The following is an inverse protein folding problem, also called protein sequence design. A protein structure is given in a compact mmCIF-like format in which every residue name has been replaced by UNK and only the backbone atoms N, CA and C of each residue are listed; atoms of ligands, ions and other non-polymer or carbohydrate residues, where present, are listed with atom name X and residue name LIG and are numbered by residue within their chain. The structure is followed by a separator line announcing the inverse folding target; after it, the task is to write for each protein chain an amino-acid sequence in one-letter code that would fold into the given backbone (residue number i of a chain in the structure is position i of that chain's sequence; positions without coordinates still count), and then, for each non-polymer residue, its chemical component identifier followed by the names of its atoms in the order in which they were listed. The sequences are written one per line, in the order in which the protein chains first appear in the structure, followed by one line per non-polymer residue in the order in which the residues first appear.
data_IF_650762131008
#
_entry.id   IF_650762131008
#
_cell.length_a   1.000
_cell.length_b   1.000
_cell.length_c   1.000
_cell.angle_alpha   90.00
_cell.angle_beta   90.00
_cell.angle_gamma   90.00
#
_symmetry.space_group_name_H-M   'P 1'
#
loop_
_entity.id
_entity.type
_entity.pdbx_description
1 polymer ?
#
# COMPACT_ATOMS: atom_id res chain seq x y z
N UNK A 1 27.29 16.13 -33.23
CA UNK A 1 26.97 15.98 -31.82
C UNK A 1 27.35 17.02 -31.12
N UNK A 2 26.20 17.37 -30.31
CA UNK A 2 26.86 18.87 -29.39
C UNK A 2 27.90 18.12 -28.56
N UNK A 3 28.84 19.02 -28.93
CA UNK A 3 30.26 19.14 -28.06
C UNK A 3 30.19 19.18 -26.48
N UNK A 4 30.20 18.54 -25.78
CA UNK A 4 30.18 18.77 -24.12
C UNK A 4 31.14 19.99 -23.71
N UNK A 5 32.14 20.17 -24.20
CA UNK A 5 33.01 21.22 -24.41
C UNK A 5 34.02 21.15 -25.56
N UNK A 6 34.58 21.89 -26.35
CA UNK A 6 35.44 21.87 -27.54
C UNK A 6 36.42 21.11 -26.93
N UNK A 7 37.14 20.06 -27.63
CA UNK A 7 38.15 18.96 -27.42
C UNK A 7 37.98 18.11 -26.57
N UNK A 8 36.75 17.94 -25.84
CA UNK A 8 36.32 16.26 -25.28
C UNK A 8 36.09 15.13 -26.29
N UNK A 9 36.99 14.08 -25.87
CA UNK A 9 37.16 12.67 -26.37
C UNK A 9 36.35 11.59 -25.65
N UNK A 10 35.09 11.08 -26.06
CA UNK A 10 34.87 9.64 -26.18
C UNK A 10 35.71 8.36 -25.88
N UNK A 11 35.27 7.81 -24.98
CA UNK A 11 36.54 6.63 -24.97
C UNK A 11 35.12 5.30 -24.68
N UNK A 12 35.14 4.41 -25.83
CA UNK A 12 33.53 4.05 -25.90
C UNK A 12 33.96 2.78 -25.11
N UNK A 13 34.97 2.16 -24.75
CA UNK A 13 35.61 0.94 -24.54
C UNK A 13 34.94 0.90 -22.90
N UNK A 14 35.48 2.43 -22.14
CA UNK A 14 35.50 2.50 -20.79
C UNK A 14 33.91 3.51 -20.47
N UNK A 15 33.21 3.40 -21.63
CA UNK A 15 31.91 4.29 -21.69
C UNK A 15 31.84 5.46 -20.56
N UNK A 16 33.26 6.38 -21.05
CA UNK A 16 33.58 7.53 -20.11
C UNK A 16 33.70 8.69 -21.13
N UNK A 17 33.53 9.81 -20.75
CA UNK A 17 33.95 11.21 -21.55
C UNK A 17 34.93 11.57 -20.52
N UNK A 18 36.50 11.99 -21.68
CA UNK A 18 37.57 13.04 -20.72
C UNK A 18 37.34 14.65 -21.26
N UNK A 19 37.01 15.29 -20.88
CA UNK A 19 36.72 16.78 -20.46
C UNK A 19 37.64 17.80 -21.54
N UNK A 20 37.66 18.36 -21.99
CA UNK A 20 39.07 19.41 -22.42
C UNK A 20 39.92 20.18 -21.18
N UNK A 21 38.89 20.40 -20.01
CA UNK A 21 39.12 21.25 -19.13
C UNK A 21 39.97 19.91 -17.82
N UNK A 22 40.15 18.68 -17.92
CA UNK A 22 40.61 17.63 -17.20
C UNK A 22 39.66 16.94 -16.47
N UNK A 23 38.11 17.04 -16.63
CA UNK A 23 37.28 16.74 -15.71
C UNK A 23 36.93 15.40 -16.45
N UNK A 24 36.30 14.34 -15.83
CA UNK A 24 36.05 12.96 -16.47
C UNK A 24 34.17 12.78 -16.16
N UNK A 25 33.26 12.14 -17.05
CA UNK A 25 31.94 11.63 -16.99
C UNK A 25 31.92 10.28 -17.29
N UNK A 26 31.84 9.19 -16.51
CA UNK A 26 31.20 7.92 -16.46
C UNK A 26 29.55 7.73 -16.78
N UNK A 27 29.54 6.85 -17.80
CA UNK A 27 28.02 6.59 -17.71
C UNK A 27 28.38 5.08 -17.32
N UNK A 28 27.45 4.95 -16.45
CA UNK A 28 27.36 3.96 -15.43
C UNK A 28 25.89 3.33 -15.83
N UNK A 29 25.79 1.76 -15.95
CA UNK A 29 24.43 1.36 -16.39
C UNK A 29 24.40 0.69 -14.71
N UNK A 30 23.12 0.87 -14.26
CA UNK A 30 22.82 0.55 -13.09
C UNK A 30 21.48 -0.84 -13.05
N UNK A 31 21.88 -1.81 -12.48
CA UNK A 31 20.98 -3.02 -12.79
C UNK A 31 20.51 -3.93 -11.28
N UNK A 32 19.47 -3.66 -11.05
CA UNK A 32 18.98 -3.60 -9.77
C UNK A 32 19.86 -4.65 -8.54
N UNK A 33 20.68 -5.77 -9.31
CA UNK A 33 21.09 -6.91 -8.34
C UNK A 33 22.46 -6.27 -7.97
N UNK A 34 23.27 -5.52 -8.36
CA UNK A 34 24.33 -4.87 -8.80
C UNK A 34 25.22 -3.52 -9.20
N UNK A 35 24.19 -2.91 -9.11
CA UNK A 35 24.41 -1.49 -9.31
C UNK A 35 25.24 -0.94 -7.98
N UNK A 36 25.45 -0.91 -6.97
CA UNK A 36 25.95 -0.04 -6.05
C UNK A 36 27.81 -0.75 -5.67
N UNK A 37 27.94 -1.93 -5.99
CA UNK A 37 28.96 -2.50 -6.53
C UNK A 37 30.06 -1.86 -7.45
N UNK A 38 29.85 -1.43 -8.48
CA UNK A 38 30.44 -0.29 -9.08
C UNK A 38 30.81 0.87 -9.33
N UNK A 39 30.05 1.70 -7.96
CA UNK A 39 29.98 3.26 -7.52
C UNK A 39 30.62 2.82 -6.22
N UNK A 40 31.28 1.91 -5.74
CA UNK A 40 31.35 1.97 -4.04
C UNK A 40 32.66 1.95 -4.24
N UNK A 41 33.38 2.69 -3.27
CA UNK A 41 34.73 3.09 -3.49
C UNK A 41 35.30 4.17 -4.40
N UNK A 42 33.98 4.95 -5.41
CA UNK A 42 34.56 6.04 -5.95
C UNK A 42 34.78 7.06 -5.54
N UNK A 43 35.43 8.59 -6.12
CA UNK A 43 35.55 9.38 -5.70
C UNK A 43 34.15 10.09 -6.46
N UNK A 44 33.35 10.79 -6.66
CA UNK A 44 32.49 11.12 -7.16
C UNK A 44 31.93 12.70 -6.55
N UNK A 45 31.99 13.66 -7.74
CA UNK A 45 31.85 15.20 -7.48
C UNK A 45 30.45 15.41 -7.35
N UNK A 46 30.04 15.06 -8.84
CA UNK A 46 28.98 15.30 -9.03
C UNK A 46 27.67 13.35 -9.52
N UNK A 47 26.58 13.37 -9.50
CA UNK A 47 25.82 12.66 -10.17
C UNK A 47 24.70 12.74 -10.72
N UNK A 48 24.83 12.32 -12.04
CA UNK A 48 22.96 12.99 -12.63
C UNK A 48 22.62 11.22 -12.60
N UNK A 49 21.51 11.33 -12.35
CA UNK A 49 20.95 10.08 -12.39
C UNK A 49 19.03 9.84 -13.15
N UNK A 50 19.39 9.16 -14.52
CA UNK A 50 18.60 8.92 -15.60
C UNK A 50 16.95 8.11 -14.52
N UNK A 51 16.02 8.60 -14.89
CA UNK A 51 14.89 7.71 -14.65
C UNK A 51 14.98 7.00 -12.86
N UNK A 52 15.44 8.14 -11.95
CA UNK A 52 15.22 7.73 -10.74
C UNK A 52 14.11 7.08 -9.98
N UNK A 53 12.84 7.23 -10.57
CA UNK A 53 11.99 6.12 -10.34
C UNK A 53 11.48 4.85 -10.70
N UNK A 54 12.81 4.18 -11.42
CA UNK A 54 12.93 3.03 -11.75
C UNK A 54 13.69 1.78 -11.26
N UNK A 55 14.17 2.79 -9.65
CA UNK A 55 14.86 2.53 -8.60
C UNK A 55 14.04 2.25 -7.30
N UNK A 56 13.89 1.12 -7.01
CA UNK A 56 12.68 0.69 -6.06
C UNK A 56 13.29 0.72 -4.86
N UNK A 57 14.13 0.47 -4.66
CA UNK A 57 15.09 0.36 -2.81
C UNK A 57 16.00 1.71 -2.98
N UNK A 58 15.11 3.05 -2.56
CA UNK A 58 15.67 4.28 -2.08
C UNK A 58 17.30 4.26 -1.35
N UNK A 59 17.44 3.12 -0.70
CA UNK A 59 18.72 2.72 0.07
C UNK A 59 19.77 2.68 -1.13
N UNK A 60 19.75 2.06 -2.55
CA UNK A 60 20.84 2.27 -3.69
C UNK A 60 21.00 4.03 -3.71
N UNK A 61 20.08 4.88 -3.66
CA UNK A 61 20.32 6.21 -4.05
C UNK A 61 21.27 6.56 -3.04
N UNK A 62 20.67 6.39 -1.68
CA UNK A 62 21.67 6.82 -0.52
C UNK A 62 22.98 6.48 -0.92
N UNK A 63 22.87 5.07 -0.48
CA UNK A 63 24.80 4.42 -1.00
C UNK A 63 25.52 5.59 -2.16
N UNK A 64 24.82 5.25 -3.71
CA UNK A 64 25.45 5.99 -4.57
C UNK A 64 25.74 7.45 -4.05
N UNK A 65 24.88 8.07 -3.39
CA UNK A 65 25.31 9.62 -3.15
C UNK A 65 26.49 9.47 -1.94
N UNK A 66 26.80 8.33 -1.10
CA UNK A 66 27.63 8.26 -0.07
C UNK A 66 29.09 8.38 -0.64
N UNK A 67 29.05 8.38 -2.12
CA UNK A 67 30.79 8.36 -3.04
C UNK A 67 30.31 9.97 -3.61
N UNK A 68 29.68 10.74 -3.19
CA UNK A 68 30.15 12.09 -3.56
C UNK A 68 30.77 12.58 -2.64
N UNK A 69 31.90 12.31 -2.28
CA UNK A 69 33.28 12.82 -1.59
C UNK A 69 34.14 13.42 -1.62
N UNK A 70 34.04 14.23 -2.81
CA UNK A 70 35.36 15.12 -3.13
C UNK A 70 36.10 16.09 -2.51
N UNK A 71 37.55 16.16 -2.32
CA UNK A 71 38.03 16.17 -1.26
C UNK A 71 38.84 17.58 -1.95
N UNK A 72 38.36 18.41 -2.86
CA UNK A 72 38.13 19.55 -3.80
C UNK A 72 37.40 20.78 -3.02
N UNK A 73 37.88 22.01 -2.12
CA UNK A 73 36.60 22.67 -1.24
C UNK A 73 36.01 23.98 -2.58
N UNK A 74 36.48 23.69 -3.69
CA UNK A 74 36.26 24.38 -4.63
C UNK A 74 34.97 23.83 -5.06
N UNK A 75 34.68 22.27 -4.88
CA UNK A 75 33.68 21.46 -5.97
C UNK A 75 32.67 21.43 -5.04
N UNK A 76 31.67 22.00 -5.26
CA UNK A 76 30.20 21.56 -4.67
C UNK A 76 29.43 20.30 -4.85
N UNK A 77 29.29 19.28 -4.50
CA UNK A 77 29.08 18.10 -5.06
C UNK A 77 27.43 18.44 -5.16
N UNK A 78 26.86 17.31 -6.07
CA UNK A 78 25.54 18.08 -6.66
C UNK A 78 24.54 16.16 -7.00
N UNK A 79 23.55 16.33 -6.76
CA UNK A 79 22.44 15.25 -6.98
C UNK A 79 21.95 15.58 -7.75
N UNK A 80 21.82 15.68 -9.44
CA UNK A 80 20.98 16.03 -10.04
C UNK A 80 19.94 14.45 -10.52
N UNK A 81 18.85 14.40 -10.47
CA UNK A 81 18.11 13.36 -11.04
C UNK A 81 16.57 13.71 -11.71
N UNK A 82 16.42 12.71 -12.74
CA UNK A 82 15.16 12.80 -13.68
C UNK A 82 14.23 12.29 -13.08
N UNK A 83 12.85 12.12 -12.82
CA UNK A 83 11.57 11.11 -12.41
C UNK A 83 10.65 11.25 -12.41
N UNK A 84 9.75 10.10 -13.66
CA UNK A 84 8.47 10.71 -13.54
C UNK A 84 7.48 9.98 -12.49
N UNK A 85 6.34 10.19 -12.16
CA UNK A 85 5.43 9.47 -11.67
C UNK A 85 4.99 8.05 -12.11
N UNK A 86 5.35 7.23 -11.24
CA UNK A 86 4.73 5.76 -10.90
C UNK A 86 5.97 5.19 -11.89
N UNK A 87 6.28 3.97 -11.74
CA UNK A 87 7.18 3.49 -11.56
C UNK A 87 7.21 2.50 -10.24
N UNK A 88 8.00 1.58 -9.91
CA UNK A 88 8.38 1.21 -8.53
C UNK A 88 8.70 1.93 -7.37
N UNK A 89 9.73 2.54 -7.90
CA UNK A 89 10.74 3.55 -6.93
C UNK A 89 9.63 4.79 -6.93
N UNK A 90 7.84 5.40 -7.37
CA UNK A 90 7.28 5.95 -7.24
C UNK A 90 6.85 6.76 -6.36
N UNK A 91 6.88 5.70 -5.20
CA UNK A 91 6.06 5.97 -3.71
C UNK A 91 6.88 6.19 -2.71
N UNK A 92 8.50 6.30 -2.74
CA UNK A 92 9.37 7.15 -1.66
C UNK A 92 9.96 8.27 -2.54
N UNK A 93 9.97 8.48 -4.00
CA UNK A 93 10.16 9.97 -4.00
C UNK A 93 8.95 10.96 -3.68
N UNK A 94 7.76 10.53 -4.00
CA UNK A 94 6.44 11.18 -2.94
C UNK A 94 6.62 11.20 -1.86
N UNK A 95 6.91 10.49 -1.32
CA UNK A 95 7.07 10.69 0.46
C UNK A 95 8.13 11.24 0.85
N UNK A 96 9.37 11.18 0.61
CA UNK A 96 10.64 11.38 0.58
C UNK A 96 11.25 13.04 0.13
N UNK A 97 10.16 13.56 -0.67
CA UNK A 97 10.90 14.21 -1.73
C UNK A 97 9.41 15.39 -1.81
N UNK A 98 8.58 15.13 -2.95
CA UNK A 98 7.46 15.53 -3.62
C UNK A 98 6.33 16.31 -2.42
N UNK A 99 6.23 15.32 -1.22
CA UNK A 99 5.02 15.99 -0.54
C UNK A 99 5.46 16.45 0.84
N UNK A 100 7.19 16.83 0.83
CA UNK A 100 7.89 17.52 1.87
C UNK A 100 8.10 18.91 1.96
N UNK A 101 8.06 19.31 0.15
CA UNK A 101 7.57 20.74 -0.29
C UNK A 101 6.97 21.05 -1.37
N UNK A 102 6.68 22.40 -2.03
CA UNK A 102 5.68 22.76 -2.84
C UNK A 102 6.80 22.68 -4.49
N UNK A 103 6.53 22.33 -5.45
CA UNK A 103 7.56 22.54 -6.63
C UNK A 103 8.50 24.07 -6.40
N UNK A 104 9.64 24.20 -7.09
CA UNK A 104 10.42 24.97 -7.32
C UNK A 104 10.90 25.68 -5.55
N UNK A 105 10.29 25.26 -4.79
CA UNK A 105 11.01 25.39 -3.48
C UNK A 105 12.23 25.14 -2.61
N UNK A 106 12.75 25.38 -2.08
CA UNK A 106 14.35 25.14 -2.00
C UNK A 106 13.74 24.27 -0.37
N UNK A 107 13.92 22.84 0.10
CA UNK A 107 14.06 22.82 1.57
C UNK A 107 14.50 21.78 2.12
N UNK A 108 15.34 21.50 3.57
CA UNK A 108 16.30 20.51 3.74
C UNK A 108 15.51 18.89 3.73
N UNK A 109 15.91 18.10 2.79
CA UNK A 109 15.59 16.70 2.50
C UNK A 109 16.01 16.12 3.56
N UNK A 110 15.49 15.36 4.72
CA UNK A 110 15.94 14.82 5.83
C UNK A 110 16.53 13.12 4.93
N UNK A 111 15.55 12.81 4.14
CA UNK A 111 15.92 11.18 3.04
C UNK A 111 17.29 11.69 2.55
N UNK A 112 18.11 13.13 2.24
CA UNK A 112 19.31 13.42 1.91
C UNK A 112 20.19 13.60 2.83
N UNK A 113 19.34 13.61 4.07
CA UNK A 113 20.30 13.76 5.12
C UNK A 113 20.38 15.33 6.01
N UNK A 114 19.33 15.88 5.77
CA UNK A 114 18.89 17.18 6.11
C UNK A 114 19.73 17.94 5.10
N UNK A 115 20.07 17.46 3.98
CA UNK A 115 20.40 18.34 3.01
C UNK A 115 19.87 19.30 1.73
N UNK A 116 19.85 20.55 1.52
CA UNK A 116 18.91 21.28 0.86
C UNK A 116 18.89 20.46 -0.58
N UNK A 117 17.26 20.58 -0.83
CA UNK A 117 17.20 20.00 -2.28
C UNK A 117 15.72 20.88 -2.59
N UNK A 118 15.71 21.04 -3.80
CA UNK A 118 14.29 21.37 -4.83
C UNK A 118 14.28 20.47 -6.08
N UNK A 119 12.89 20.20 -5.71
CA UNK A 119 12.32 19.52 -6.89
C UNK A 119 11.28 20.28 -7.81
N UNK A 120 11.70 20.32 -9.20
CA UNK A 120 11.20 20.97 -10.26
C UNK A 120 9.67 20.23 -11.06
N UNK A 121 8.70 20.39 -10.81
CA UNK A 121 7.61 20.00 -12.15
C UNK A 121 7.93 20.36 -13.39
N UNK A 122 8.06 19.73 -14.21
CA UNK A 122 7.99 19.35 -15.61
C UNK A 122 6.94 18.48 -16.21
N UNK A 123 6.05 19.15 -17.48
CA UNK A 123 5.27 18.42 -18.36
C UNK A 123 5.78 18.64 -19.53
N UNK A 124 4.84 18.13 -20.61
CA UNK A 124 5.06 18.18 -22.14
C UNK A 124 4.89 19.51 -22.60
N UNK A 125 4.12 20.54 -21.62
CA UNK A 125 3.93 21.91 -22.11
C UNK A 125 4.96 22.30 -21.80
N UNK A 126 6.10 22.14 -20.97
CA UNK A 126 7.26 23.05 -21.04
C UNK A 126 8.49 22.94 -22.13
N UNK A 127 8.24 22.03 -22.93
CA UNK A 127 9.31 22.13 -23.85
C UNK A 127 8.89 22.48 -25.11
N UNK A 128 9.81 23.89 -25.38
CA UNK A 128 9.36 24.71 -26.44
C UNK A 128 9.47 24.01 -27.84
N UNK A 129 10.14 22.88 -27.69
CA UNK A 129 10.30 22.39 -29.12
C UNK A 129 9.72 20.96 -29.63
N UNK A 130 8.62 20.83 -29.25
CA UNK A 130 7.12 19.91 -29.57
C UNK A 130 6.65 20.82 -30.16
N UNK A 131 6.84 20.40 -31.91
CA UNK A 131 6.17 20.90 -32.54
C UNK A 131 4.64 21.06 -33.13
N UNK A 132 3.98 20.13 -32.04
CA UNK A 132 2.59 19.98 -31.86
C UNK A 132 2.18 19.46 -30.19
N UNK A 133 2.38 20.33 -29.60
CA UNK A 133 1.98 19.78 -27.86
C UNK A 133 0.77 19.00 -27.93
N UNK A 134 -0.24 19.61 -28.81
CA UNK A 134 -1.80 19.13 -28.43
C UNK A 134 -1.58 17.71 -28.92
N UNK A 135 -1.41 17.74 -30.08
CA UNK A 135 -1.53 16.42 -30.75
C UNK A 135 -0.41 15.33 -29.77
N UNK A 136 0.50 15.43 -29.56
CA UNK A 136 1.04 14.95 -28.72
C UNK A 136 0.70 14.34 -27.49
N UNK A 137 0.14 15.05 -26.54
CA UNK A 137 -0.64 15.35 -25.58
C UNK A 137 -2.03 14.51 -25.85
N UNK A 138 -2.47 14.23 -27.35
CA UNK A 138 -3.67 13.00 -27.65
C UNK A 138 -3.38 12.07 -27.69
N UNK A 139 -2.27 12.01 -28.18
CA UNK A 139 -1.39 10.62 -28.55
C UNK A 139 -0.49 10.07 -27.63
N UNK A 140 -0.03 10.99 -26.75
CA UNK A 140 -0.12 10.12 -25.13
C UNK A 140 -1.19 9.67 -24.38
N UNK A 141 -2.56 10.43 -24.58
CA UNK A 141 -3.60 10.05 -23.64
C UNK A 141 -4.33 8.91 -23.97
N UNK A 142 -4.21 9.25 -25.73
CA UNK A 142 -4.43 7.34 -26.60
C UNK A 142 -3.72 6.39 -25.88
N UNK A 143 -2.62 6.75 -25.60
CA UNK A 143 -1.42 5.35 -25.36
C UNK A 143 -2.13 5.18 -23.82
N UNK A 144 -2.56 5.80 -22.95
CA UNK A 144 -2.74 5.50 -21.59
C UNK A 144 -4.59 4.80 -21.53
N UNK A 145 -5.04 4.42 -23.05
CA UNK A 145 -5.76 3.15 -23.01
C UNK A 145 -7.21 3.90 -22.37
N UNK A 146 -7.50 4.94 -21.55
CA UNK A 146 -8.22 5.37 -20.61
C UNK A 146 -7.89 5.20 -19.58
N UNK A 147 -7.07 5.03 -18.74
CA UNK A 147 -6.47 4.65 -17.81
C UNK A 147 -6.02 6.36 -17.23
N UNK A 148 -7.15 6.86 -16.31
CA UNK A 148 -7.06 8.13 -15.77
C UNK A 148 -5.59 8.41 -14.80
N UNK A 149 -5.16 6.87 -14.15
CA UNK A 149 -4.24 7.15 -13.69
C UNK A 149 -2.83 7.58 -14.61
N UNK A 150 -3.15 7.06 -15.52
CA UNK A 150 -1.30 6.98 -16.47
C UNK A 150 -1.62 8.39 -17.01
N UNK A 151 -2.75 8.66 -17.85
CA UNK A 151 -2.99 10.30 -17.78
C UNK A 151 -2.72 11.53 -16.51
N UNK A 152 -2.91 10.81 -15.49
CA UNK A 152 -2.24 12.29 -14.28
C UNK A 152 -0.92 11.71 -14.26
N UNK A 153 -0.51 10.66 -14.31
CA UNK A 153 1.34 10.81 -14.05
C UNK A 153 1.74 10.98 -15.45
N UNK A 154 1.68 11.02 -16.27
CA UNK A 154 2.58 10.64 -17.63
C UNK A 154 2.21 12.18 -18.74
N UNK A 155 0.83 13.16 -18.55
CA UNK A 155 0.48 13.74 -18.80
C UNK A 155 0.98 15.06 -18.14
N UNK A 156 -0.06 14.80 -16.67
CA UNK A 156 -0.49 16.18 -15.77
C UNK A 156 1.01 15.87 -14.88
N UNK A 157 1.97 15.14 -14.92
CA UNK A 157 3.18 15.24 -13.86
C UNK A 157 2.70 14.97 -12.68
N UNK A 158 1.49 14.22 -12.22
CA UNK A 158 1.06 14.28 -10.79
C UNK A 158 1.46 13.12 -9.80
N UNK A 159 2.05 13.23 -8.73
CA UNK A 159 2.53 12.20 -8.05
C UNK A 159 1.58 11.95 -6.80
N UNK A 160 0.60 12.31 -6.58
CA UNK A 160 -0.59 12.07 -5.71
C UNK A 160 -1.84 12.38 -5.96
N UNK A 161 -2.48 11.78 -6.75
CA UNK A 161 -4.12 11.82 -7.42
C UNK A 161 -4.41 10.06 -7.02
N UNK A 162 -5.10 10.10 -5.63
CA UNK A 162 -5.93 8.78 -5.38
C UNK A 162 -6.56 7.58 -6.53
N UNK A 163 -6.66 8.71 -7.67
CA UNK A 163 -7.62 8.40 -8.68
C UNK A 163 -6.57 7.58 -9.01
N UNK A 164 -5.24 7.15 -9.48
CA UNK A 164 -4.37 6.97 -9.92
C UNK A 164 -3.95 5.06 -9.30
N UNK A 165 -4.31 4.88 -8.20
CA UNK A 165 -3.81 3.54 -7.46
C UNK A 165 -4.05 2.52 -8.16
N UNK A 166 -4.05 1.21 -7.84
CA UNK A 166 -4.82 0.03 -7.76
C UNK A 166 -6.12 0.08 -7.69
N UNK A 167 -6.27 1.14 -6.54
CA UNK A 167 -7.62 1.27 -5.67
C UNK A 167 -8.09 2.06 -5.77
N UNK A 168 -7.82 3.11 -7.28
CA UNK A 168 -7.60 4.89 -7.16
C UNK A 168 -9.52 5.16 -8.29
N UNK A 169 -9.99 3.89 -8.91
CA UNK A 169 -11.10 4.27 -9.63
C UNK A 169 -12.11 3.86 -8.56
N UNK A 170 -12.12 3.40 -7.40
CA UNK A 170 -13.07 2.83 -6.05
C UNK A 170 -12.81 3.33 -5.03
N UNK A 171 -11.54 3.78 -4.74
CA UNK A 171 -11.37 4.36 -3.08
C UNK A 171 -12.00 6.14 -3.36
N UNK A 172 -12.65 6.05 -2.23
CA UNK A 172 -13.03 7.57 -1.98
C UNK A 172 -13.51 7.83 -0.84
N UNK A 173 -12.66 9.15 -0.68
CA UNK A 173 -12.56 9.64 1.22
C UNK A 173 -13.49 9.98 1.81
N UNK A 174 -14.23 10.48 0.56
CA UNK A 174 -15.72 10.90 1.02
C UNK A 174 -16.59 9.64 1.21
N UNK A 175 -16.43 8.87 0.08
CA UNK A 175 -17.21 7.49 0.72
C UNK A 175 -17.01 6.15 1.61
N UNK A 176 -15.87 6.17 1.73
CA UNK A 176 -15.15 5.15 2.30
C UNK A 176 -14.45 5.76 4.27
N UNK A 177 -14.73 6.87 4.86
CA UNK A 177 -13.99 7.36 6.02
C UNK A 177 -15.22 7.59 6.48
N UNK A 178 -14.98 6.90 7.69
CA UNK A 178 -15.51 7.26 9.14
C UNK A 178 -14.44 7.75 10.10
N UNK A 179 -15.35 9.25 10.46
CA UNK A 179 -14.83 9.57 11.09
C UNK A 179 -14.36 9.29 12.70
N UNK A 180 -12.91 9.99 13.34
CA UNK A 180 -12.08 8.76 14.56
C UNK A 180 -13.04 8.41 15.68
N UNK A 181 -14.38 9.46 15.83
CA UNK A 181 -15.00 9.01 17.00
C UNK A 181 -16.02 8.19 17.27
N UNK A 182 -16.04 7.20 15.90
CA UNK A 182 -17.34 6.99 15.30
C UNK A 182 -17.65 5.12 16.45
N UNK A 183 -18.57 4.85 16.49
CA UNK A 183 -19.05 4.08 17.26
C UNK A 183 -20.25 2.98 16.25
N UNK A 184 -19.38 1.83 16.53
CA UNK A 184 -20.36 0.64 16.13
C UNK A 184 -20.96 0.13 16.80
N UNK A 185 -22.46 0.40 16.81
CA UNK A 185 -23.24 -0.39 17.40
C UNK A 185 -23.16 -1.72 17.61
N UNK A 186 -22.91 -2.31 18.70
CA UNK A 186 -23.13 -4.14 18.71
C UNK A 186 -24.17 -3.99 19.00
N UNK A 187 -24.31 -6.18 18.15
CA UNK A 187 -25.34 -7.00 18.74
C UNK A 187 -25.31 -7.67 20.36
N UNK A 188 -26.33 -7.56 21.23
CA UNK A 188 -26.47 -8.29 22.15
C UNK A 188 -26.22 -9.97 21.79
N UNK A 189 -25.98 -10.61 22.36
CA UNK A 189 -26.34 -12.47 22.58
C UNK A 189 -27.27 -12.50 22.61
N UNK A 190 -27.93 -13.99 22.42
CA UNK A 190 -29.11 -14.26 22.23
C UNK A 190 -29.93 -14.21 23.70
N UNK A 191 -29.35 -13.78 25.10
CA UNK A 191 -29.86 -13.60 26.31
C UNK A 191 -30.16 -11.71 26.13
N UNK A 192 -29.78 -10.94 25.02
CA UNK A 192 -29.83 -9.60 24.85
C UNK A 192 -29.27 -9.14 25.39
N UNK A 193 -27.61 -9.44 26.47
CA UNK A 193 -26.64 -8.81 27.20
C UNK A 193 -25.41 -8.64 26.46
N UNK A 194 -25.32 -7.24 26.19
CA UNK A 194 -24.19 -6.51 25.57
C UNK A 194 -22.55 -6.90 26.83
N UNK A 195 -21.77 -7.71 26.24
CA UNK A 195 -20.33 -8.22 26.81
C UNK A 195 -19.02 -7.55 25.60
N UNK A 196 -17.98 -7.90 26.24
CA UNK A 196 -16.83 -8.29 25.57
C UNK A 196 -16.86 -9.17 24.92
N UNK A 197 -17.39 -9.88 25.32
CA UNK A 197 -17.35 -11.52 24.44
C UNK A 197 -18.11 -11.88 23.72
N UNK A 198 -19.45 -11.15 23.73
CA UNK A 198 -20.01 -10.85 22.31
C UNK A 198 -19.84 -9.52 21.40
N UNK A 199 -18.80 -8.64 21.90
CA UNK A 199 -18.50 -8.13 20.95
C UNK A 199 -17.60 -8.59 20.07
N UNK A 200 -16.49 -9.57 20.90
CA UNK A 200 -15.47 -10.30 19.94
C UNK A 200 -15.86 -11.15 19.03
N UNK A 201 -16.85 -11.57 19.18
CA UNK A 201 -17.68 -12.40 17.97
C UNK A 201 -18.04 -12.06 16.82
N UNK A 202 -18.09 -10.30 16.69
CA UNK A 202 -18.57 -9.56 15.74
C UNK A 202 -17.45 -9.00 14.76
N UNK A 203 -15.92 -9.73 15.64
CA UNK A 203 -14.90 -8.69 15.13
C UNK A 203 -14.09 -9.75 14.68
N UNK A 204 -13.13 -9.05 13.74
CA UNK A 204 -12.43 -9.96 13.28
C UNK A 204 -10.28 -9.09 13.18
N UNK A 205 -9.56 -9.71 13.00
CA UNK A 205 -8.28 -9.65 12.66
C UNK A 205 -7.83 -10.30 11.68
N UNK A 206 -7.35 -8.86 10.74
CA UNK A 206 -6.50 -9.09 9.41
C UNK A 206 -5.11 -9.05 9.80
N UNK A 207 -3.74 -9.21 9.77
CA UNK A 207 -2.66 -9.26 9.84
C UNK A 207 -1.78 -9.44 8.92
N UNK A 208 -0.51 -8.80 8.69
CA UNK A 208 0.70 -9.34 7.83
C UNK A 208 2.16 -9.59 9.13
N UNK A 209 2.48 -10.03 8.85
CA UNK A 209 4.29 -9.71 9.78
C UNK A 209 5.64 -9.67 8.82
N UNK A 210 6.12 -8.75 9.26
CA UNK A 210 7.11 -8.45 8.44
C UNK A 210 7.99 -7.72 9.79
N UNK A 211 9.47 -7.97 9.91
CA UNK A 211 10.58 -7.25 10.46
C UNK A 211 11.38 -6.49 9.46
N UNK A 212 11.66 -6.65 8.03
CA UNK A 212 12.26 -6.24 6.64
C UNK A 212 11.35 -5.17 6.25
N UNK A 213 9.73 -6.10 5.92
CA UNK A 213 8.70 -4.99 5.67
C UNK A 213 8.17 -4.49 7.21
N UNK A 214 6.86 -3.92 7.10
CA UNK A 214 5.86 -3.61 7.96
C UNK A 214 5.74 -4.38 8.87
N UNK A 215 4.86 -4.50 9.92
CA UNK A 215 4.32 -5.39 10.30
C UNK A 215 2.43 -4.77 10.72
N UNK A 216 1.48 -5.39 10.42
CA UNK A 216 0.46 -4.38 10.91
C UNK A 216 -0.61 -5.41 11.24
N UNK A 217 -1.72 -5.05 12.09
CA UNK A 217 -3.38 -5.34 12.35
C UNK A 217 -3.82 -4.64 12.35
N UNK A 218 -4.93 -4.83 11.33
CA UNK A 218 -6.43 -4.39 11.46
C UNK A 218 -7.76 -4.67 11.99
N UNK A 219 -8.18 -4.43 12.84
CA UNK A 219 -9.60 -4.30 13.49
C UNK A 219 -10.42 -4.52 12.68
N UNK A 220 -11.66 -5.38 12.30
CA UNK A 220 -12.76 -5.31 11.27
C UNK A 220 -13.92 -5.87 11.83
N UNK A 221 -14.91 -5.20 11.56
CA UNK A 221 -16.29 -5.89 11.73
C UNK A 221 -16.87 -5.84 10.73
N UNK A 222 -18.16 -6.61 10.40
CA UNK A 222 -18.82 -6.87 9.58
C UNK A 222 -20.54 -6.39 9.86
N UNK A 223 -21.08 -5.35 9.30
CA UNK A 223 -22.63 -4.56 9.35
C UNK A 223 -23.07 -6.12 9.41
N UNK A 224 -24.32 -6.21 10.18
CA UNK A 224 -25.18 -7.35 9.92
C UNK A 224 -26.58 -7.03 10.02
N UNK A 225 -26.90 -5.51 10.19
CA UNK A 225 -28.20 -4.87 9.74
C UNK A 225 -27.65 -3.51 9.48
N UNK A 226 -28.67 -3.40 8.46
CA UNK A 226 -27.92 -1.55 7.93
C UNK A 226 -27.98 -0.82 8.71
N UNK A 227 -27.18 0.10 9.02
CA UNK A 227 -27.11 1.10 9.80
C UNK A 227 -26.81 3.02 9.50
N UNK A 228 -26.52 3.81 10.48
CA UNK A 228 -25.99 4.82 9.91
C UNK A 228 -24.98 5.46 10.73
N UNK A 229 -24.23 5.41 10.39
CA UNK A 229 -23.07 6.16 11.28
C UNK A 229 -21.87 7.30 10.23
N UNK A 230 -22.14 8.22 11.13
CA UNK A 230 -21.66 9.22 10.30
C UNK A 230 -22.29 10.00 9.21
N UNK A 231 -23.41 10.32 8.99
CA UNK A 231 -24.64 10.29 8.01
C UNK A 231 -24.45 9.53 6.47
N UNK A 232 -23.58 8.51 6.88
CA UNK A 232 -23.15 7.46 6.11
C UNK A 232 -24.46 6.28 6.57
N UNK A 233 -24.99 5.89 5.40
CA UNK A 233 -25.54 4.89 5.50
C UNK A 233 -24.93 3.51 4.74
N UNK A 234 -24.68 2.12 6.09
CA UNK A 234 -24.14 1.11 5.83
C UNK A 234 -25.22 0.12 5.48
N UNK A 235 -25.38 -0.64 4.30
CA UNK A 235 -26.10 -1.79 3.93
C UNK A 235 -25.79 -3.02 4.51
N UNK A 236 -26.47 -4.01 5.23
CA UNK A 236 -26.19 -5.57 5.66
C UNK A 236 -24.90 -5.93 4.94
N UNK A 237 -24.03 -6.50 5.46
CA UNK A 237 -23.18 -7.36 4.90
C UNK A 237 -22.16 -6.42 4.37
N UNK A 238 -21.98 -4.82 4.57
CA UNK A 238 -20.32 -3.65 4.42
C UNK A 238 -19.59 -4.05 5.65
N UNK A 239 -18.81 -4.12 5.31
CA UNK A 239 -17.18 -4.16 6.36
C UNK A 239 -17.19 -2.69 6.95
N UNK A 240 -16.31 -2.64 8.16
CA UNK A 240 -15.63 -1.31 8.75
C UNK A 240 -14.05 -2.00 9.30
N UNK A 241 -13.16 -1.17 8.69
CA UNK A 241 -11.72 -1.04 9.35
C UNK A 241 -11.99 -0.23 10.61
N UNK A 242 -11.89 -0.44 11.73
CA UNK A 242 -12.44 -0.18 12.62
C UNK A 242 -10.88 0.68 13.37
N UNK A 243 -10.06 0.14 13.87
CA UNK A 243 -8.88 0.71 14.37
C UNK A 243 -7.12 -0.32 13.81
N UNK A 244 -6.15 0.40 13.64
CA UNK A 244 -5.03 -0.69 12.88
C UNK A 244 -3.92 -0.37 14.62
N UNK A 245 -3.03 -1.26 14.39
CA UNK A 245 -2.00 -1.20 14.78
C UNK A 245 -0.67 -1.52 13.81
N UNK A 246 -0.38 -0.42 13.32
CA UNK A 246 0.80 -0.51 12.18
C UNK A 246 2.45 -0.41 12.74
N UNK A 247 3.31 -0.97 12.17
CA UNK A 247 4.82 -1.43 12.70
C UNK A 247 5.86 -1.10 11.84
N UNK A 248 6.14 0.17 11.81
CA UNK A 248 7.54 0.62 10.68
C UNK A 248 8.33 1.46 11.28
N UNK A 249 9.42 1.22 10.42
CA UNK A 249 10.82 2.35 10.64
C UNK A 249 10.06 3.85 10.74
N UNK A 250 10.67 5.08 11.45
CA UNK A 250 10.44 6.00 11.61
C UNK A 250 12.04 6.75 11.21
N UNK A 251 11.11 8.37 10.49
CA UNK A 251 12.10 8.95 9.92
C UNK A 251 12.76 9.48 10.55
N UNK A 252 14.40 10.40 10.97
CA UNK A 252 14.90 11.84 11.80
C UNK A 252 13.90 12.24 12.34
N UNK A 253 13.03 13.07 11.50
CA UNK A 253 11.40 14.09 11.29
C UNK A 253 10.65 13.31 12.06
N UNK A 254 10.38 12.46 12.31
CA UNK A 254 9.47 11.55 13.08
C UNK A 254 8.28 11.37 12.36
N UNK A 255 8.49 11.47 11.10
CA UNK A 255 7.24 10.58 10.16
C UNK A 255 7.42 8.97 9.85
N UNK A 256 6.53 8.59 9.66
CA UNK A 256 6.44 6.64 9.31
C UNK A 256 6.99 6.38 7.69
N UNK A 257 8.12 5.79 8.03
CA UNK A 257 8.15 5.31 6.57
C UNK A 257 7.25 4.26 6.31
N UNK A 258 6.19 4.14 5.74
CA UNK A 258 5.13 3.50 5.78
C UNK A 258 5.20 2.00 4.73
N UNK A 259 7.00 1.52 4.24
CA UNK A 259 7.07 0.89 3.28
C UNK A 259 8.56 0.25 3.89
N UNK A 260 8.90 0.37 5.21
CA UNK A 260 10.00 -0.44 5.70
C UNK A 260 10.01 -0.65 7.18
N UNK A 261 10.15 -1.92 7.17
CA UNK A 261 9.74 -2.66 8.65
C UNK A 261 10.64 -2.12 9.44
N UNK A 262 10.27 -2.34 11.13
CA UNK A 262 11.15 -1.89 12.20
C UNK A 262 11.64 -3.23 12.44
N UNK A 263 12.99 -3.13 12.40
CA UNK A 263 14.33 -4.31 12.19
C UNK A 263 14.59 -4.54 13.55
N UNK A 264 14.21 -4.01 14.92
CA UNK A 264 13.70 -3.98 16.40
C UNK A 264 12.79 -4.77 16.36
N UNK A 265 11.43 -5.32 16.10
CA UNK A 265 10.18 -5.69 15.95
C UNK A 265 10.34 -7.10 16.59
N UNK A 266 10.31 -7.94 17.32
CA UNK A 266 10.19 -9.03 17.87
C UNK A 266 8.13 -9.43 17.85
N UNK A 267 8.81 -10.58 18.00
CA UNK A 267 6.97 -11.34 18.23
C UNK A 267 6.45 -11.20 19.65
N UNK A 268 7.45 -10.97 20.90
CA UNK A 268 6.87 -10.55 21.98
C UNK A 268 6.05 -8.95 21.92
N UNK A 269 6.94 -8.19 21.35
CA UNK A 269 6.69 -6.64 21.50
C UNK A 269 5.26 -6.08 19.94
N UNK A 270 5.48 -7.05 19.30
CA UNK A 270 4.15 -6.91 18.04
C UNK A 270 3.29 -7.86 19.12
N UNK A 271 2.98 -8.85 19.70
CA UNK A 271 1.78 -9.38 20.87
C UNK A 271 1.28 -8.27 21.34
N UNK A 272 2.66 -7.40 22.15
CA UNK A 272 2.55 -6.57 23.37
C UNK A 272 1.32 -5.44 22.60
N UNK A 273 1.84 -4.68 21.40
CA UNK A 273 1.00 -4.02 20.73
C UNK A 273 -0.16 -4.66 20.60
N UNK A 274 -0.27 -5.45 19.87
CA UNK A 274 -1.46 -5.83 19.65
C UNK A 274 -2.71 -6.53 21.10
N UNK A 275 -2.28 -6.42 22.05
CA UNK A 275 -3.06 -6.15 23.14
C UNK A 275 -3.50 -4.91 23.54
N UNK A 276 -2.33 -3.78 23.55
CA UNK A 276 -2.78 -2.65 23.26
C UNK A 276 -4.09 -2.23 22.21
N UNK A 277 -4.18 -2.33 21.35
CA UNK A 277 -5.20 -2.30 20.33
C UNK A 277 -6.42 -2.99 20.41
N UNK A 278 -6.22 -3.98 21.37
CA UNK A 278 -7.59 -4.66 22.17
C UNK A 278 -8.16 -3.87 22.98
N UNK A 279 -7.37 -3.35 23.85
CA UNK A 279 -7.38 -2.65 25.02
C UNK A 279 -7.97 -1.40 24.92
N UNK A 280 -7.49 -0.92 23.43
CA UNK A 280 -8.26 1.09 23.45
C UNK A 280 -9.52 0.42 22.88
N UNK A 281 -10.12 -0.63 22.11
CA UNK A 281 -10.91 -0.90 21.64
C UNK A 281 -11.90 -1.33 22.40
N UNK A 282 -11.85 -1.40 24.10
CA UNK A 282 -12.76 -1.77 24.69
C UNK A 282 -12.93 -3.66 24.81
N UNK A 283 -11.57 -4.46 24.73
CA UNK A 283 -11.26 -5.37 25.23
C UNK A 283 -10.47 -5.35 26.29
N UNK A 284 -10.98 -5.59 27.38
CA UNK A 284 -10.10 -5.70 29.02
C UNK A 284 -9.57 -7.13 28.78
N UNK A 285 -10.36 -7.90 29.09
CA UNK A 285 -10.51 -9.24 29.86
C UNK A 285 -10.82 -10.04 28.66
N UNK A 286 -10.76 -9.62 27.05
CA UNK A 286 -11.42 -11.05 26.24
C UNK A 286 -10.19 -10.50 24.85
N UNK A 287 -10.26 -11.90 23.92
CA UNK A 287 -9.61 -11.69 23.16
C UNK A 287 -10.68 -12.01 21.71
N UNK A 288 -10.42 -11.74 20.63
CA UNK A 288 -10.93 -12.68 19.28
C UNK A 288 -11.13 -13.70 19.23
N UNK A 289 -12.04 -14.48 18.94
CA UNK A 289 -11.50 -15.74 18.78
C UNK A 289 -10.68 -16.27 17.41
N UNK A 290 -9.60 -17.20 18.07
CA UNK A 290 -8.89 -17.47 16.85
C UNK A 290 -9.15 -17.53 15.81
N UNK A 291 -10.11 -18.13 15.07
CA UNK A 291 -10.82 -18.29 13.74
C UNK A 291 -11.12 -17.23 12.74
N UNK A 292 -11.25 -16.19 13.88
CA UNK A 292 -10.91 -14.67 13.41
C UNK A 292 -9.89 -13.97 13.11
N UNK A 293 -8.73 -14.31 13.70
CA UNK A 293 -7.79 -13.12 13.61
C UNK A 293 -6.78 -14.35 12.90
N UNK A 294 -6.87 -13.55 11.30
CA UNK A 294 -6.18 -14.16 10.45
C UNK A 294 -5.22 -13.49 9.65
N UNK A 295 -3.77 -13.83 9.63
CA UNK A 295 -2.56 -13.53 9.15
C UNK A 295 -2.35 -14.36 7.54
N UNK A 296 -1.29 -14.16 7.01
CA UNK A 296 -0.50 -14.86 5.84
C UNK A 296 -0.39 -16.47 6.27
N UNK A 297 -0.84 -17.16 5.33
CA UNK A 297 -0.94 -18.29 5.02
C UNK A 297 0.60 -18.88 5.71
N UNK A 298 1.69 -17.80 5.35
CA UNK A 298 2.95 -17.92 5.80
C UNK A 298 3.38 -18.09 7.34
N UNK A 299 2.43 -17.31 8.00
CA UNK A 299 2.35 -17.73 9.84
C UNK A 299 2.20 -19.21 10.07
N UNK A 300 2.12 -20.06 8.89
CA UNK A 300 1.95 -21.81 9.66
C UNK A 300 2.82 -22.20 8.55
N UNK A 301 3.34 -21.36 8.44
CA UNK A 301 4.60 -21.78 7.42
C UNK A 301 5.71 -22.85 8.64
N UNK A 302 6.07 -24.23 8.42
CA UNK A 302 7.59 -24.51 9.01
C UNK A 302 8.81 -23.59 9.30
N UNK A 303 9.13 -23.10 10.39
CA UNK A 303 10.58 -22.39 9.99
C UNK A 303 11.32 -23.42 10.64
N UNK A 304 12.14 -23.80 10.04
CA UNK A 304 13.22 -25.03 9.63
C UNK A 304 14.14 -25.66 10.41
N UNK A 305 13.34 -25.26 12.37
CA UNK A 305 14.28 -25.90 13.21
C UNK A 305 13.23 -27.25 13.49
N UNK A 306 14.57 -28.34 12.72
CA UNK A 306 13.64 -29.70 13.21
C UNK A 306 14.22 -30.10 14.47
N UNK A 307 13.50 -31.41 15.02
CA UNK A 307 13.58 -31.83 16.48
C UNK A 307 12.68 -31.45 17.65
N UNK A 308 11.67 -30.80 17.04
CA UNK A 308 10.60 -30.49 18.52
C UNK A 308 9.28 -31.14 18.23
N UNK A 309 8.54 -31.55 18.98
CA UNK A 309 7.79 -32.67 18.54
C UNK A 309 6.04 -31.80 17.80
N UNK A 310 6.25 -30.68 18.27
CA UNK A 310 5.17 -29.28 17.73
C UNK A 310 6.47 -28.36 16.81
N UNK A 311 5.84 -28.52 15.12
CA UNK A 311 6.31 -27.70 14.44
C UNK A 311 6.63 -25.87 14.58
N UNK A 312 7.63 -25.54 14.74
CA UNK A 312 8.34 -24.24 14.71
C UNK A 312 7.56 -23.35 14.04
N UNK A 313 6.77 -22.46 14.30
CA UNK A 313 5.73 -21.69 13.47
C UNK A 313 5.86 -20.27 13.95
N UNK A 314 5.61 -19.21 13.20
CA UNK A 314 5.42 -17.70 13.67
C UNK A 314 4.43 -18.20 14.66
N UNK A 315 3.04 -18.53 14.22
CA UNK A 315 1.87 -18.77 14.87
C UNK A 315 2.07 -19.50 16.17
N UNK A 316 2.96 -20.31 16.36
CA UNK A 316 3.08 -20.56 17.67
C UNK A 316 3.71 -20.21 18.52
N UNK A 317 5.01 -19.52 17.65
CA UNK A 317 5.83 -17.97 18.86
C UNK A 317 4.42 -17.18 19.30
N UNK A 318 3.96 -16.63 18.57
CA UNK A 318 2.52 -15.81 18.79
C UNK A 318 2.08 -16.30 20.13
N UNK A 319 1.39 -17.60 19.99
CA UNK A 319 0.60 -18.39 21.23
C UNK A 319 1.46 -18.19 22.25
N UNK A 320 2.77 -18.40 22.59
CA UNK A 320 3.98 -18.53 23.56
C UNK A 320 3.40 -17.20 24.25
N UNK A 321 2.95 -16.11 23.75
CA UNK A 321 2.65 -14.81 24.76
C UNK A 321 1.15 -14.42 24.40
N UNK A 322 0.49 -15.03 24.68
CA UNK A 322 -1.11 -15.53 24.33
C UNK A 322 -1.77 -14.72 23.44
N UNK A 323 -1.25 -14.60 21.76
CA UNK A 323 -2.10 -14.33 21.06
C UNK A 323 -2.36 -15.31 20.01
N UNK A 324 -3.21 -15.88 19.66
CA UNK A 324 -3.58 -17.36 18.59
C UNK A 324 -3.98 -16.97 17.09
N UNK A 325 -3.65 -17.39 16.23
CA UNK A 325 -3.50 -16.65 14.49
C UNK A 325 -3.79 -17.61 13.96
N UNK A 326 -4.78 -17.77 13.03
CA UNK A 326 -4.84 -18.23 12.02
C UNK A 326 -4.44 -18.18 10.73
N UNK A 327 -3.87 -19.02 9.55
CA UNK A 327 -3.49 -18.41 8.52
C UNK A 327 -4.31 -18.37 7.55
N UNK A 328 -4.31 -17.43 6.36
CA UNK A 328 -5.08 -16.92 5.70
C UNK A 328 -5.79 -18.16 4.75
N UNK A 329 -6.91 -18.64 4.09
CA UNK A 329 -7.08 -19.64 3.10
C UNK A 329 -6.37 -19.18 1.63
N UNK A 330 -5.94 -20.42 1.14
CA UNK A 330 -5.18 -20.44 -0.19
C UNK A 330 -5.88 -19.93 -1.13
N UNK A 331 -5.90 -19.32 -2.01
CA UNK A 331 -6.78 -18.28 -2.09
C UNK A 331 -6.35 -17.71 -3.53
N UNK A 332 -6.99 -17.34 -4.94
CA UNK A 332 -6.43 -16.33 -5.33
C UNK A 332 -6.19 -14.81 -5.42
N UNK A 333 -5.42 -14.21 -4.77
CA UNK A 333 -5.09 -12.89 -4.46
C UNK A 333 -5.95 -12.00 -5.21
N UNK A 334 -6.02 -12.02 -6.62
CA UNK A 334 -6.46 -10.94 -7.85
C UNK A 334 -8.24 -11.05 -7.53
N UNK A 335 -8.93 -12.64 -7.20
CA UNK A 335 -9.77 -12.66 -6.57
C UNK A 335 -10.40 -11.76 -5.17
N UNK A 336 -9.73 -11.49 -4.19
CA UNK A 336 -9.62 -10.73 -2.95
C UNK A 336 -9.45 -9.57 -3.18
N UNK A 337 -8.83 -9.22 -4.58
CA UNK A 337 -8.69 -7.71 -4.78
C UNK A 337 -9.59 -7.18 -5.27
N UNK A 338 -10.32 -8.40 -6.41
CA UNK A 338 -11.73 -7.76 -6.86
C UNK A 338 -12.85 -7.79 -5.77
N UNK A 339 -12.79 -8.55 -4.73
CA UNK A 339 -14.11 -7.80 -3.76
C UNK A 339 -13.54 -6.56 -3.23
N UNK A 340 -12.27 -6.89 -2.61
CA UNK A 340 -11.78 -5.42 -1.79
C UNK A 340 -12.56 -3.82 -2.75
N UNK A 341 -12.53 -4.51 -4.04
CA UNK A 341 -12.05 -2.59 -4.68
C UNK A 341 -13.63 -2.40 -5.03
N UNK A 342 -14.50 -3.76 -5.31
CA UNK A 342 -16.28 -3.44 -5.03
C UNK A 342 -16.74 -2.88 -4.10
N UNK A 343 -16.23 -3.70 -3.00
CA UNK A 343 -17.19 -3.02 -1.69
C UNK A 343 -16.48 -1.36 -1.24
N UNK A 344 -15.06 -0.70 -1.65
CA UNK A 344 -14.68 0.17 -1.84
C UNK A 344 -15.90 1.02 -3.02
N UNK A 345 -15.47 0.63 -4.32
CA UNK A 345 -16.81 1.41 -4.82
C UNK A 345 -18.22 1.07 -4.73
N UNK A 346 -18.94 0.42 -3.48
CA UNK A 346 -20.42 -0.05 -2.65
C UNK A 346 -20.38 1.06 -1.61
N UNK A 347 -19.48 1.87 -1.15
CA UNK A 347 -19.49 2.85 -0.35
C UNK A 347 -20.13 3.39 -0.35
N UNK A 348 -21.20 3.29 0.17
CA UNK A 348 -22.62 4.44 0.20
C UNK A 348 -23.45 4.66 -0.49
N UNK A 349 -23.61 2.93 -0.70
CA UNK A 349 -24.89 2.62 -2.00
C UNK A 349 -25.85 1.85 -0.92
N UNK A 350 -26.38 1.54 -1.65
CA UNK A 350 -27.58 0.36 -0.77
C UNK A 350 -26.76 -1.18 -1.18
N UNK A 351 -25.83 -1.27 -1.70
CA UNK A 351 -25.07 -2.43 -1.64
C UNK A 351 -23.96 -2.78 -0.48
N UNK A 352 -23.73 -3.95 -0.34
CA UNK A 352 -22.85 -4.08 0.70
C UNK A 352 -21.36 -2.99 0.53
N UNK A 353 -20.66 -2.56 1.31
CA UNK A 353 -19.32 -1.39 1.07
C UNK A 353 -18.40 -1.60 2.11
N UNK A 354 -17.09 -1.11 1.73
CA UNK A 354 -15.64 -1.13 2.52
C UNK A 354 -15.81 0.12 3.18
N UNK A 355 -15.69 0.38 4.56
CA UNK A 355 -16.01 1.43 5.14
C UNK A 355 -14.37 1.73 6.04
N UNK A 356 -13.22 2.73 6.10
CA UNK A 356 -12.14 2.42 6.77
C UNK A 356 -12.37 4.12 7.81
N UNK A 357 -12.30 3.81 9.12
CA UNK A 357 -11.98 4.52 9.95
C UNK A 357 -10.68 5.74 9.81
N UNK A 358 -10.78 7.21 10.12
CA UNK A 358 -9.58 7.91 10.42
C UNK A 358 -8.67 6.90 11.62
N UNK A 359 -8.99 6.08 11.95
CA UNK A 359 -7.69 5.31 12.73
C UNK A 359 -6.76 4.70 12.20
N UNK A 360 -7.37 4.12 11.17
CA UNK A 360 -6.73 3.41 10.20
C UNK A 360 -5.80 4.15 8.94
N UNK A 361 -5.06 5.03 9.60
CA UNK A 361 -4.34 5.66 8.76
C UNK A 361 -3.03 5.15 8.06
N UNK A 362 -2.62 4.21 8.09
CA UNK A 362 -1.97 3.53 7.26
C UNK A 362 -2.61 2.92 6.15
N UNK A 363 -4.01 2.30 5.99
CA UNK A 363 -4.42 2.05 4.96
C UNK A 363 -4.90 3.48 4.44
N UNK A 364 -5.18 4.13 5.08
CA UNK A 364 -4.93 5.34 4.25
C UNK A 364 -3.72 6.24 3.58
N UNK A 365 -2.87 6.10 3.98
CA UNK A 365 -1.69 6.67 3.54
C UNK A 365 -0.83 5.73 2.97
N UNK A 366 -1.61 4.33 2.32
CA UNK A 366 -0.80 3.36 1.38
C UNK A 366 -2.00 3.13 0.56
N UNK A 367 -3.07 2.39 0.58
CA UNK A 367 -3.90 2.57 -0.70
C UNK A 367 -4.00 3.46 -1.77
N UNK A 368 -3.96 4.49 -1.84
CA UNK A 368 -3.74 5.19 -2.92
C UNK A 368 -2.36 5.28 -3.72
N UNK A 369 -1.75 4.12 -3.66
CA UNK A 369 -0.24 4.08 -4.00
C UNK A 369 0.09 2.60 -4.13
N UNK A 370 -0.90 1.71 -4.11
CA UNK A 370 -0.75 0.27 -4.43
C UNK A 370 -0.84 1.01 -5.97
N UNK A 371 -0.08 -0.13 -6.50
CA UNK A 371 -0.32 0.19 -8.03
C UNK A 371 -0.31 -1.54 -8.65
N UNK A 372 -0.70 -1.46 -9.75
CA UNK A 372 -1.25 -2.69 -10.58
C UNK A 372 0.61 -3.82 -10.17
N UNK A 373 0.37 -4.94 -10.99
CA UNK A 373 1.74 -5.20 -11.16
C UNK A 373 1.70 -5.55 -12.75
N UNK A 374 3.03 -5.31 -13.37
CA UNK A 374 2.98 -4.68 -15.16
C UNK A 374 2.83 -5.90 -15.60
N UNK A 375 2.90 -7.53 -14.95
CA UNK A 375 2.63 -8.74 -15.85
C UNK A 375 1.62 -9.15 -15.52
N UNK A 376 0.89 -8.98 -14.42
CA UNK A 376 -0.62 -9.60 -14.14
C UNK A 376 -1.29 -7.85 -13.26
N UNK A 377 -1.62 -7.22 -14.42
CA UNK A 377 -2.55 -5.89 -13.93
C UNK A 377 -3.51 -6.37 -12.93
N UNK A 378 -4.23 -7.96 -12.76
CA UNK A 378 -5.39 -7.96 -11.96
C UNK A 378 -4.43 -7.98 -10.40
N UNK A 379 -3.50 -8.30 -9.93
CA UNK A 379 -2.82 -8.37 -8.99
C UNK A 379 -2.05 -7.28 -8.71
N UNK A 380 -1.46 -6.95 -7.09
CA UNK A 380 -0.39 -5.64 -6.69
C UNK A 380 0.45 -5.48 -7.17
N UNK A 381 1.17 -4.78 -7.03
CA UNK A 381 3.12 -4.99 -7.55
C UNK A 381 3.36 -5.39 -5.64
N UNK A 382 4.49 -6.16 -5.48
CA UNK A 382 4.87 -6.48 -4.37
C UNK A 382 5.92 -5.38 -3.40
N UNK A 383 6.27 -4.93 -4.26
CA UNK A 383 7.46 -3.64 -3.63
C UNK A 383 6.48 -2.99 -3.42
N UNK A 384 5.15 -2.19 -3.66
CA UNK A 384 4.24 -1.34 -3.11
C UNK A 384 4.14 -1.47 -1.65
N UNK A 385 3.46 -0.40 -1.03
CA UNK A 385 3.38 -0.77 0.56
C UNK A 385 1.74 -1.45 0.40
N UNK A 386 2.29 -2.61 0.53
CA UNK A 386 0.87 -3.68 0.26
C UNK A 386 -0.25 -4.05 2.13
N UNK A 387 0.96 -3.96 2.86
CA UNK A 387 0.57 -4.83 3.97
C UNK A 387 -0.51 -4.71 4.53
N UNK A 388 -0.97 -3.52 4.73
CA UNK A 388 -2.75 -3.00 5.34
C UNK A 388 -3.24 -3.41 4.09
N UNK A 389 -3.30 -3.04 3.01
CA UNK A 389 -4.83 -3.71 1.99
C UNK A 389 -4.70 -5.37 2.10
N UNK A 390 -3.13 -6.17 2.24
CA UNK A 390 -3.41 -7.43 2.74
C UNK A 390 -4.03 -8.26 3.41
N UNK A 391 -3.95 -7.13 4.98
CA UNK A 391 -4.97 -7.24 5.83
C UNK A 391 -5.92 -7.90 5.67
N UNK A 392 -6.34 -6.88 5.25
CA UNK A 392 -7.86 -6.32 4.79
C UNK A 392 -8.31 -7.75 3.97
N UNK A 393 -7.69 -7.68 2.99
CA UNK A 393 -7.87 -8.66 1.90
C UNK A 393 -8.16 -10.27 2.89
N UNK A 394 -6.98 -10.85 3.37
CA UNK A 394 -7.55 -11.72 4.39
C UNK A 394 -8.51 -12.11 5.15
N UNK A 395 -9.20 -11.47 5.76
CA UNK A 395 -10.47 -11.04 6.30
C UNK A 395 -11.63 -11.32 5.66
N UNK A 396 -11.54 -10.33 4.55
CA UNK A 396 -12.71 -10.53 3.50
C UNK A 396 -12.33 -12.10 2.79
N UNK A 397 -11.45 -12.34 2.35
CA UNK A 397 -11.30 -14.05 2.39
C UNK A 397 -11.67 -14.76 2.83
N UNK A 398 -11.31 -14.87 4.12
CA UNK A 398 -11.45 -15.51 5.22
C UNK A 398 -12.82 -15.71 5.48
N UNK A 399 -13.75 -14.64 5.49
CA UNK A 399 -14.97 -14.63 6.40
C UNK A 399 -15.93 -15.11 5.55
N UNK A 400 -15.83 -15.24 3.61
CA UNK A 400 -16.68 -15.85 2.95
C UNK A 400 -16.50 -17.17 2.55
N UNK A 401 -15.44 -18.06 3.77
CA UNK A 401 -15.23 -19.50 3.82
C UNK A 401 -16.45 -20.29 4.96
N UNK A 402 -17.11 -21.46 4.43
CA UNK A 402 -17.93 -21.72 5.08
C UNK A 402 -17.18 -22.46 6.69
N UNK A 403 -16.02 -22.41 7.10
CA UNK A 403 -15.29 -22.77 7.93
C UNK A 403 -15.06 -21.86 9.13
N UNK A 404 -15.05 -20.29 8.81
CA UNK A 404 -15.24 -19.23 9.65
C UNK A 404 -16.34 -18.60 9.96
N UNK A 405 -17.31 -19.46 9.29
CA UNK A 405 -19.05 -18.51 9.48
C UNK A 405 -19.89 -19.50 10.78
N UNK A 406 -20.17 -18.71 11.08
CA UNK A 406 -21.22 -19.07 12.11
C UNK A 406 -22.32 -19.83 11.51
N UNK A 407 -22.50 -20.90 12.18
CA UNK A 407 -24.08 -21.33 11.74
C UNK A 407 -25.23 -20.40 11.68
N UNK A 408 -25.73 -19.46 10.84
CA UNK A 408 -26.81 -19.07 10.92
C UNK A 408 -27.41 -19.38 9.21
N UNK A 409 -28.75 -19.35 9.31
CA UNK A 409 -29.47 -20.01 8.02
C UNK A 409 -29.61 -19.33 7.44
N UNK A 410 -29.28 -18.20 6.73
CA UNK A 410 -28.75 -17.19 5.09
C UNK A 410 -27.54 -17.03 5.40
N UNK A 411 -27.44 -17.95 4.04
CA UNK A 411 -26.26 -18.33 3.31
C UNK A 411 -25.71 -17.13 2.22
N UNK A 412 -25.79 -16.03 1.99
CA UNK A 412 -25.19 -15.11 0.79
C UNK A 412 -24.09 -14.06 1.33
N UNK A 413 -23.14 -14.66 0.85
CA UNK A 413 -22.14 -13.43 0.96
C UNK A 413 -22.07 -12.35 1.44
N UNK A 414 -20.67 -11.56 1.59
CA UNK A 414 -20.90 -10.13 2.16
C UNK A 414 -21.24 -9.27 0.95
N UNK A 415 -21.41 -10.33 -0.55
CA UNK A 415 -21.06 -8.90 -1.79
C UNK A 415 -22.18 -9.95 -2.84
N UNK A 416 -22.88 -9.47 -3.82
CA UNK A 416 -23.35 -9.91 -4.61
C UNK A 416 -22.09 -11.14 -5.34
N UNK A 417 -21.39 -10.68 -5.62
CA UNK A 417 -19.86 -11.68 -6.06
C UNK A 417 -19.42 -12.70 -5.49
N UNK A 418 -20.02 -12.92 -4.11
CA UNK A 418 -19.75 -14.24 -3.40
C UNK A 418 -21.53 -14.74 -2.86
N UNK A 419 -22.48 -14.48 -3.86
CA UNK A 419 -23.72 -14.90 -3.63
C UNK A 419 -23.65 -16.11 -4.49
N UNK A 420 -25.05 -17.05 -4.10
CA UNK A 420 -24.98 -18.30 -5.07
C UNK A 420 -25.71 -17.72 -6.76
N UNK A 421 -25.01 -18.71 -7.56
CA UNK A 421 -26.29 -17.82 -8.76
C UNK A 421 -27.72 -18.27 -8.33
N UNK A 422 -28.39 -18.76 -7.54
CA UNK A 422 -29.86 -18.92 -6.90
C UNK A 422 -29.88 -17.15 -6.78
N UNK A 423 -29.25 -16.41 -5.43
CA UNK A 423 -29.05 -15.81 -4.61
C UNK A 423 -28.85 -14.43 -5.27
N UNK A 424 -27.95 -14.42 -6.75
CA UNK A 424 -27.84 -13.24 -7.59
C UNK A 424 -28.91 -13.14 -8.27
N UNK A 425 -29.61 -13.78 -8.47
CA UNK A 425 -31.06 -13.60 -9.47
C UNK A 425 -32.05 -13.45 -8.79
N UNK A 426 -31.76 -13.12 -7.31
CA UNK A 426 -32.91 -12.29 -6.17
C UNK A 426 -32.38 -11.10 -5.89
N UNK A 427 -32.71 -9.62 -6.56
CA UNK A 427 -32.75 -8.61 -6.23
C UNK A 427 -32.89 -8.07 -4.99
N UNK A 428 -32.07 -7.31 -4.42
CA UNK A 428 -32.86 -6.19 -3.24
C UNK A 428 -33.14 -5.10 -4.10
N UNK A 429 -34.69 -4.76 -3.53
CA UNK A 429 -35.32 -3.11 -3.86
C UNK A 429 -35.59 -2.92 -3.05
N UNK A 430 -35.40 -1.86 -2.36
CA UNK A 430 -36.24 -1.09 -1.16
C UNK A 430 -36.43 -1.56 -0.14
N UNK A 431 -34.71 -2.65 0.66
CA UNK A 431 -34.92 -3.53 1.71
C UNK A 431 -36.16 -4.79 1.72
N UNK A 432 -36.84 -5.05 0.13
CA UNK A 432 -37.88 -6.19 0.66
C UNK A 432 -37.05 -7.02 -0.56
N UNK A 433 -36.94 -8.39 -0.69
CA UNK A 433 -37.09 -9.35 -1.18
C UNK A 433 -37.59 -9.53 -2.64
N UNK A 434 -37.11 -9.40 -3.75
CA UNK A 434 -38.00 -9.21 -5.01
C UNK A 434 -37.83 -10.61 -6.27
N UNK A 435 -38.66 -11.33 -7.08
CA UNK A 435 -37.98 -12.16 -7.77
C UNK A 435 -37.74 -11.84 -8.92
N UNK A 436 -36.69 -11.88 -9.90
CA UNK A 436 -36.95 -11.26 -11.24
C UNK A 436 -37.62 -12.36 -12.12
N UNK A 437 -39.29 -11.86 -13.03
CA UNK A 437 -39.74 -12.27 -13.86
C UNK A 437 -38.53 -13.01 -14.74
N UNK A 438 -38.74 -14.72 -15.45
CA UNK A 438 -38.67 -15.02 -16.59
C UNK A 438 -38.48 -14.32 -17.56
N UNK A 439 -37.82 -13.98 -18.49
CA UNK A 439 -37.83 -13.58 -19.52
C UNK A 439 -38.69 -14.88 -20.49
N UNK A 440 -40.01 -14.95 -20.84
CA UNK A 440 -41.23 -15.87 -21.36
C UNK A 440 -40.21 -15.87 -22.38
N UNK A 441 -39.99 -17.23 -23.25
CA UNK A 441 -39.06 -17.60 -24.25
C UNK A 441 -39.39 -16.42 -25.54
#
# INVERSE_FOLDING_TARGET
MPVLMPGSKYYKAKRQWKLSNGGTIRLIHMDANDAFNKIQGEDLSHIFWDELGQEADPQVVLRARSSMRTTDPTVVPKFIATANPLGPGSWWIRDYIVTKAMPNRIFNCEFFGAQPAVWVKSTLRDNPYLSNPDQYEQELRASCFGDESKIAAEVLGEWGQVTAGFFGSCLSIERCMLPRDFQIPWYPDKSGSFTEKTKAHWCWIGGDWGTASPACVVLMSQIQEPMTIAGKHLARGSWVCIDEEYVCSIQPDGSKEWNRGDRSLTAPQFVERVKKLYKRNGFQNWVIPPRRVIMDSAVTAQLGFGGHSDPVTLSTEFKKYGWQVTGSPKSSRAVGWQLMKSLLWQAGSDEPGLYISERCESLWATLPYCISDDRNPEDMEKAAPDHSADAVRYVLTAANQGQHSYRQSQRSGAHPLMWSNEEKRRRYVGGVRTYKPMPIR
#
